data_IF_120053035224
#
_entry.id   IF_120053035224
#
_cell.length_a   1.000
_cell.length_b   1.000
_cell.length_c   1.000
_cell.angle_alpha   90.00
_cell.angle_beta   90.00
_cell.angle_gamma   90.00
#
_symmetry.space_group_name_H-M   'P 1'
#
loop_
_entity.id
_entity.type
_entity.pdbx_description
1 polymer ?
#
# COMPACT_ATOMS: atom_id res chain seq x y z
N UNK A 1 -44.26 -9.17 24.77
CA UNK A 1 -42.57 -10.22 24.78
C UNK A 1 -41.70 -9.28 24.33
N UNK A 2 -41.13 -8.51 25.14
CA UNK A 2 -39.86 -7.86 25.06
C UNK A 2 -38.71 -8.51 25.26
N UNK A 3 -38.06 -8.89 24.00
CA UNK A 3 -36.36 -9.30 23.92
C UNK A 3 -35.51 -8.18 24.44
N UNK A 4 -34.87 -9.40 25.63
CA UNK A 4 -33.84 -8.30 26.12
C UNK A 4 -33.17 -8.04 25.22
N UNK A 5 -32.74 -7.19 25.34
CA UNK A 5 -31.39 -6.32 24.17
C UNK A 5 -30.04 -6.47 25.13
N UNK A 6 -29.34 -7.70 24.75
CA UNK A 6 -27.96 -8.00 25.65
C UNK A 6 -27.23 -7.39 25.65
N UNK A 7 -26.81 -6.30 26.58
CA UNK A 7 -25.79 -4.97 26.50
C UNK A 7 -24.33 -6.03 25.98
N UNK A 8 -24.04 -5.50 24.92
CA UNK A 8 -22.48 -5.72 24.39
C UNK A 8 -22.15 -5.01 25.27
N UNK A 9 -20.87 -5.03 26.06
CA UNK A 9 -20.41 -4.29 27.13
C UNK A 9 -19.05 -4.05 25.97
N UNK A 10 -18.65 -2.99 25.86
CA UNK A 10 -17.53 -3.22 25.05
C UNK A 10 -16.14 -3.28 25.79
N UNK A 11 -15.34 -4.32 25.10
CA UNK A 11 -13.99 -4.88 25.62
C UNK A 11 -13.45 -3.83 26.00
N UNK A 12 -12.85 -2.98 26.66
CA UNK A 12 -12.00 -2.02 26.81
C UNK A 12 -10.90 -2.76 26.67
N UNK A 13 -9.85 -2.64 25.59
CA UNK A 13 -8.41 -3.23 25.91
C UNK A 13 -7.58 -2.11 26.45
N UNK A 14 -7.44 -2.86 27.72
CA UNK A 14 -6.56 -1.72 28.55
C UNK A 14 -4.93 -2.06 28.35
N UNK A 15 -4.76 -0.33 27.41
CA UNK A 15 -3.08 -0.53 26.87
C UNK A 15 -2.00 -1.12 27.98
N UNK A 16 -1.38 -2.23 27.63
CA UNK A 16 -0.69 -2.55 28.23
C UNK A 16 0.86 -1.35 28.59
N UNK A 17 1.47 -1.50 29.44
CA UNK A 17 2.81 -0.89 29.56
C UNK A 17 3.79 -1.00 28.39
N UNK A 18 3.60 -2.53 27.83
CA UNK A 18 3.95 -3.13 26.52
C UNK A 18 4.36 -2.38 25.74
N UNK A 19 2.84 -2.31 25.48
CA UNK A 19 2.08 -1.75 24.11
C UNK A 19 2.84 -0.62 23.52
N UNK A 20 2.58 0.42 24.88
CA UNK A 20 2.91 1.76 25.25
C UNK A 20 4.53 1.49 24.61
N UNK A 21 5.54 0.84 25.33
CA UNK A 21 7.16 1.23 24.51
C UNK A 21 7.03 0.72 23.34
N UNK A 22 6.18 -0.24 22.86
CA UNK A 22 6.31 -0.53 21.47
C UNK A 22 6.15 0.52 20.44
N UNK A 23 4.80 1.39 20.47
CA UNK A 23 4.59 2.57 19.92
C UNK A 23 5.41 3.29 20.06
N UNK A 24 6.08 3.56 20.97
CA UNK A 24 7.18 5.23 21.53
C UNK A 24 8.02 4.15 20.35
N UNK A 25 9.46 3.34 20.62
CA UNK A 25 10.17 2.68 19.53
C UNK A 25 9.45 3.06 17.63
N UNK A 26 8.70 2.28 17.46
CA UNK A 26 7.92 2.57 16.28
C UNK A 26 8.17 4.14 16.08
N UNK A 27 7.48 5.26 16.52
CA UNK A 27 7.07 6.45 16.80
C UNK A 27 9.13 6.83 16.47
N UNK A 28 9.81 6.91 17.32
CA UNK A 28 11.04 6.83 17.24
C UNK A 28 11.67 6.58 15.81
N UNK A 29 11.88 5.59 15.55
CA UNK A 29 11.68 4.74 14.20
C UNK A 29 11.65 5.67 13.02
N UNK A 30 10.68 5.82 12.88
CA UNK A 30 9.98 7.09 12.24
C UNK A 30 10.24 8.41 11.98
N UNK A 31 10.30 9.08 13.21
CA UNK A 31 11.06 9.99 13.42
C UNK A 31 12.60 10.34 12.83
N UNK A 32 12.94 10.63 11.80
CA UNK A 32 14.00 10.87 11.04
C UNK A 32 14.73 12.44 11.87
N UNK A 33 14.51 13.04 12.22
CA UNK A 33 15.06 14.12 12.52
C UNK A 33 15.18 14.72 13.98
N UNK A 34 14.01 13.37 14.87
CA UNK A 34 14.17 13.46 16.05
C UNK A 34 13.87 15.17 16.99
N UNK A 35 12.72 15.51 16.09
CA UNK A 35 11.95 16.52 16.73
C UNK A 35 10.75 16.18 17.40
N UNK A 36 10.71 14.91 18.45
CA UNK A 36 9.25 14.52 18.28
C UNK A 36 8.38 14.52 17.87
N UNK A 37 7.75 14.87 16.54
CA UNK A 37 6.71 14.34 15.34
C UNK A 37 7.40 14.38 14.06
N UNK A 38 5.93 13.49 13.47
CA UNK A 38 6.30 13.45 12.33
C UNK A 38 5.46 13.82 11.19
N UNK A 39 6.19 14.66 10.53
CA UNK A 39 6.07 15.17 9.07
C UNK A 39 5.39 14.35 8.39
N UNK A 40 4.57 14.86 7.39
CA UNK A 40 3.82 13.59 6.45
C UNK A 40 4.54 12.88 5.83
N UNK A 41 5.99 13.06 4.84
CA UNK A 41 7.24 12.25 4.67
C UNK A 41 7.14 10.93 5.37
N UNK A 42 7.56 11.66 6.94
CA UNK A 42 7.83 10.23 7.70
C UNK A 42 6.80 9.72 8.40
N UNK A 43 6.11 10.25 8.19
CA UNK A 43 3.62 9.20 8.87
C UNK A 43 4.04 7.95 7.32
N UNK A 44 4.26 9.00 6.21
CA UNK A 44 3.82 7.84 4.87
C UNK A 44 5.01 7.31 4.91
N UNK A 45 5.85 7.42 5.21
CA UNK A 45 7.34 5.97 5.48
C UNK A 45 7.11 4.55 6.33
N UNK A 46 6.41 5.41 7.51
CA UNK A 46 5.74 4.57 8.42
C UNK A 46 4.84 3.60 7.75
N UNK A 47 3.35 4.34 7.67
CA UNK A 47 2.92 3.49 6.57
C UNK A 47 3.05 2.56 5.62
N UNK A 48 4.20 3.17 4.81
CA UNK A 48 4.67 2.00 3.64
C UNK A 48 5.31 0.65 4.53
N UNK A 49 6.09 1.16 5.45
CA UNK A 49 6.68 0.38 6.21
C UNK A 49 5.94 -1.17 6.79
N UNK A 50 5.49 -0.62 7.55
CA UNK A 50 4.31 -1.03 8.82
C UNK A 50 2.80 -1.59 8.60
N UNK A 51 2.09 -0.69 7.44
CA UNK A 51 0.93 -1.10 7.03
C UNK A 51 0.68 -0.80 6.06
N UNK A 52 1.23 -1.54 4.57
CA UNK A 52 1.29 -1.19 3.72
C UNK A 52 -0.10 -1.08 2.87
N UNK A 53 -1.47 -1.82 3.37
CA UNK A 53 -2.38 -1.95 3.08
C UNK A 53 -3.22 -0.51 3.08
N UNK A 54 -2.54 0.51 4.01
CA UNK A 54 -3.22 2.18 4.31
C UNK A 54 -2.48 2.62 2.98
N UNK A 55 -1.40 1.88 2.28
CA UNK A 55 -1.35 3.10 1.09
C UNK A 55 -1.85 4.39 0.97
N UNK A 56 -2.31 3.55 -0.04
CA UNK A 56 -3.62 4.19 -0.62
C UNK A 56 -4.52 4.93 0.17
N UNK A 57 -4.32 5.28 1.18
CA UNK A 57 -5.72 6.01 2.59
C UNK A 57 -4.93 7.13 3.09
N UNK A 58 -2.92 6.51 2.88
CA UNK A 58 -2.17 7.17 3.98
C UNK A 58 -2.04 9.10 4.03
N UNK A 59 -2.92 9.85 2.95
CA UNK A 59 -3.34 10.89 3.10
C UNK A 59 -4.64 11.01 3.77
N UNK A 60 -5.52 10.22 3.63
CA UNK A 60 -7.06 10.39 4.64
C UNK A 60 -6.41 10.03 6.01
N UNK A 61 -5.65 9.49 6.33
CA UNK A 61 -5.12 8.97 7.80
C UNK A 61 -4.29 10.46 8.47
N UNK A 62 -3.26 10.53 7.44
CA UNK A 62 -2.74 11.94 7.83
C UNK A 62 -3.56 13.31 8.37
N UNK A 63 -4.28 13.70 7.58
CA UNK A 63 -5.45 14.33 8.02
C UNK A 63 -6.16 14.17 9.00
N UNK A 64 -6.50 13.26 9.06
CA UNK A 64 -7.79 12.81 10.04
C UNK A 64 -7.15 12.41 11.78
N UNK A 65 -5.62 11.92 11.85
CA UNK A 65 -4.96 12.17 13.24
C UNK A 65 -4.20 13.43 13.12
N UNK A 66 -3.40 13.96 11.84
CA UNK A 66 -3.04 15.15 12.36
C UNK A 66 -3.91 16.63 12.41
N UNK A 67 -4.18 16.47 14.15
CA UNK A 67 -4.96 17.53 14.77
C UNK A 67 -4.34 19.40 13.76
N UNK A 68 -3.06 19.57 13.24
CA UNK A 68 -3.16 20.70 12.52
C UNK A 68 -3.19 20.83 10.99
N UNK A 69 -2.68 19.48 10.92
CA UNK A 69 -2.58 18.95 9.68
C UNK A 69 -1.57 19.24 8.60
N UNK A 70 -0.34 19.14 9.69
CA UNK A 70 0.84 19.73 9.16
C UNK A 70 2.12 18.35 9.97
N UNK A 71 1.40 17.91 10.97
CA UNK A 71 2.27 16.76 11.58
C UNK A 71 1.62 15.99 12.47
N UNK A 72 2.11 14.64 12.51
CA UNK A 72 1.84 14.01 13.93
C UNK A 72 2.39 13.94 15.17
N UNK A 73 1.53 14.22 16.25
CA UNK A 73 2.50 14.12 17.55
C UNK A 73 2.42 12.76 18.05
N UNK A 74 3.09 12.28 18.62
CA UNK A 74 3.12 10.81 19.43
C UNK A 74 1.90 10.47 19.57
N UNK A 75 1.09 10.97 20.72
CA UNK A 75 -0.34 10.67 21.14
C UNK A 75 -1.33 10.59 20.04
N UNK A 76 -1.12 11.17 18.73
CA UNK A 76 -2.10 11.42 17.62
C UNK A 76 -1.67 10.37 16.78
N UNK A 77 -0.31 9.65 16.81
CA UNK A 77 0.46 8.21 16.63
C UNK A 77 -0.53 7.03 16.95
N UNK A 78 -0.20 7.15 18.99
CA UNK A 78 -1.19 6.22 19.47
C UNK A 78 -2.62 5.96 19.20
N UNK A 79 -2.99 7.39 18.79
CA UNK A 79 -3.99 7.28 19.01
C UNK A 79 -4.74 6.54 16.91
N UNK A 80 -3.86 6.54 16.47
CA UNK A 80 -4.17 6.73 15.15
C UNK A 80 -4.04 4.86 14.99
N UNK A 81 -3.18 4.28 15.54
CA UNK A 81 -2.81 3.00 16.00
C UNK A 81 -4.03 2.00 16.82
N UNK A 82 -4.40 2.80 17.96
CA UNK A 82 -5.42 2.30 18.42
C UNK A 82 -6.62 2.32 17.80
N UNK A 83 -6.72 3.03 16.44
CA UNK A 83 -7.77 3.18 15.45
C UNK A 83 -8.27 1.94 14.79
N UNK A 84 -6.64 1.73 14.57
CA UNK A 84 -6.76 0.18 14.00
C UNK A 84 -7.12 -1.18 14.36
N UNK A 85 -7.63 -1.21 15.84
CA UNK A 85 -8.14 -2.19 16.43
C UNK A 85 -9.48 -1.90 15.99
N UNK A 86 -10.03 -1.35 15.34
CA UNK A 86 -11.58 -0.98 14.74
C UNK A 86 -11.34 -1.00 13.47
N UNK A 87 -10.63 -1.57 12.85
CA UNK A 87 -10.86 -2.25 11.19
C UNK A 87 -12.33 -2.13 10.41
N UNK A 88 -13.20 -2.49 11.46
CA UNK A 88 -14.48 -3.60 10.94
C UNK A 88 -15.12 -2.27 10.85
N UNK A 89 -16.54 -2.83 10.23
CA UNK A 89 -18.00 -2.44 10.29
C UNK A 89 -18.64 -1.99 11.58
N UNK A 90 -17.86 -1.37 12.16
CA UNK A 90 -18.14 -0.94 13.46
C UNK A 90 -19.10 0.80 13.46
N UNK A 91 -19.80 1.19 12.92
CA UNK A 91 -20.76 2.35 12.75
C UNK A 91 -20.95 3.27 13.85
N UNK A 92 -21.02 2.48 15.02
CA UNK A 92 -21.54 2.91 15.91
C UNK A 92 -19.71 3.29 17.10
N UNK A 93 -18.70 3.22 16.50
CA UNK A 93 -17.38 3.21 17.25
C UNK A 93 -16.94 4.63 17.21
N UNK A 94 -16.92 5.47 17.74
CA UNK A 94 -16.26 6.83 17.27
C UNK A 94 -14.81 6.86 16.95
N UNK A 95 -14.25 5.66 17.90
CA UNK A 95 -12.70 5.95 17.74
C UNK A 95 -12.09 4.74 16.38
N UNK A 96 -13.11 4.12 15.59
CA UNK A 96 -12.80 3.46 14.14
C UNK A 96 -12.02 4.45 13.24
N UNK A 97 -11.49 4.20 12.58
CA UNK A 97 -10.86 5.14 11.39
C UNK A 97 -12.45 5.58 10.27
N UNK A 98 -13.06 4.14 10.23
CA UNK A 98 -14.05 4.90 9.49
C UNK A 98 -14.74 5.81 9.95
N UNK A 99 -15.25 6.29 11.37
CA UNK A 99 -15.99 6.60 11.78
C UNK A 99 -15.21 8.29 11.99
N UNK A 100 -13.98 8.11 12.40
CA UNK A 100 -13.03 9.68 12.88
C UNK A 100 -12.60 9.83 11.22
N UNK A 101 -12.64 9.16 10.00
CA UNK A 101 -13.14 9.81 8.74
C UNK A 101 -14.07 10.10 8.58
N UNK A 102 -15.47 9.64 8.88
CA UNK A 102 -16.24 10.17 8.74
C UNK A 102 -16.75 11.67 9.28
N UNK A 103 -16.46 12.01 10.39
CA UNK A 103 -16.68 13.17 11.38
C UNK A 103 -16.05 14.10 11.05
N UNK A 104 -14.42 13.40 10.61
CA UNK A 104 -13.54 14.50 9.99
C UNK A 104 -14.22 15.21 8.44
N UNK A 105 -14.82 14.78 8.03
CA UNK A 105 -15.09 15.16 6.40
C UNK A 105 -16.84 15.51 6.53
N UNK A 106 -17.50 15.40 7.59
CA UNK A 106 -19.08 15.90 7.60
C UNK A 106 -18.62 17.22 8.94
N UNK A 107 -18.01 18.23 8.42
CA UNK A 107 -17.75 19.38 8.80
C UNK A 107 -19.35 20.29 9.41
N UNK A 108 -20.20 20.40 9.05
CA UNK A 108 -21.57 20.52 9.31
C UNK A 108 -22.31 19.64 10.84
N UNK A 109 -22.09 18.51 11.21
CA UNK A 109 -22.17 17.17 12.03
C UNK A 109 -23.51 17.54 11.43
N UNK A 110 -23.80 17.27 10.55
CA UNK A 110 -25.45 16.57 9.93
C UNK A 110 -25.57 15.28 9.93
N UNK A 111 -24.28 14.31 9.75
CA UNK A 111 -24.86 13.22 9.67
C UNK A 111 -24.60 12.15 8.06
N UNK A 112 -24.36 13.45 7.42
CA UNK A 112 -24.48 13.37 5.41
C UNK A 112 -23.08 13.61 5.14
N UNK A 113 -22.71 12.97 4.19
CA UNK A 113 -21.00 13.71 3.99
C UNK A 113 -22.05 14.34 2.15
N UNK A 114 -22.08 15.11 1.90
CA UNK A 114 -22.39 16.69 0.84
C UNK A 114 -21.19 15.94 -0.68
N UNK A 115 -21.76 16.62 -1.37
CA UNK A 115 -20.80 16.88 -2.60
C UNK A 115 -19.18 17.48 -2.63
N UNK A 116 -18.96 18.60 -1.71
CA UNK A 116 -17.91 18.84 -0.97
C UNK A 116 -17.54 18.15 -0.29
N UNK A 117 -17.67 17.62 0.58
CA UNK A 117 -16.78 17.18 1.62
C UNK A 117 -16.45 14.96 1.00
N UNK A 118 -17.43 14.36 -0.14
CA UNK A 118 -16.73 13.92 -0.64
C UNK A 118 -15.58 13.78 -1.93
N UNK A 119 -15.96 15.33 -2.11
CA UNK A 119 -14.50 15.62 -2.74
C UNK A 119 -13.78 15.95 -1.94
N UNK A 120 -13.08 16.39 -1.00
CA UNK A 120 -12.34 16.25 -0.20
C UNK A 120 -12.00 14.64 0.36
N UNK A 121 -12.81 13.94 0.84
CA UNK A 121 -11.85 12.56 0.68
C UNK A 121 -11.17 12.40 -0.61
N UNK A 122 -12.03 12.17 -2.40
CA UNK A 122 -10.97 12.35 -2.95
C UNK A 122 -10.07 12.59 -2.98
N UNK A 123 -9.96 14.16 -2.79
CA UNK A 123 -8.57 14.95 -2.59
C UNK A 123 -7.95 14.13 -1.75
N UNK A 124 -7.99 14.17 -0.94
CA UNK A 124 -7.20 13.14 0.50
C UNK A 124 -6.53 11.53 -0.21
N UNK A 125 -7.64 10.79 -0.85
CA UNK A 125 -6.63 9.75 -1.56
C UNK A 125 -5.78 10.20 -3.07
N UNK A 126 -6.35 10.61 -3.45
CA UNK A 126 -5.79 10.69 -4.98
C UNK A 126 -4.69 11.85 -4.88
N UNK A 127 -4.90 12.91 -3.73
CA UNK A 127 -3.93 14.51 -3.90
C UNK A 127 -2.66 14.30 -3.43
N UNK A 128 -1.82 13.24 -2.74
CA UNK A 128 -0.87 12.71 -2.41
C UNK A 128 -0.15 11.92 -3.52
N UNK A 129 -0.79 11.25 -4.54
CA UNK A 129 -0.64 10.82 -6.04
C UNK A 129 -0.40 11.76 -7.09
N UNK A 130 0.81 11.78 -7.12
CA UNK A 130 1.60 12.63 -8.31
C UNK A 130 0.53 12.29 -9.84
N UNK A 131 0.65 13.13 -10.51
CA UNK A 131 -0.31 13.22 -11.92
C UNK A 131 -1.67 12.18 -12.10
N UNK A 132 -1.97 12.10 -10.58
CA UNK A 132 -3.72 11.65 -10.57
C UNK A 132 -4.64 13.19 -11.17
N UNK A 133 -5.64 12.95 -12.20
CA UNK A 133 -6.24 14.23 -12.42
C UNK A 133 -7.33 14.44 -11.08
N UNK A 134 -7.26 15.88 -10.90
CA UNK A 134 -7.60 16.72 -9.90
C UNK A 134 -9.00 16.37 -9.22
N UNK A 135 -9.46 15.12 -8.29
CA UNK A 135 -11.19 14.91 -7.95
C UNK A 135 -11.74 16.31 -7.85
N UNK A 136 -12.69 16.05 -8.81
CA UNK A 136 -14.27 17.22 -9.12
C UNK A 136 -15.00 17.07 -8.81
N UNK A 137 -15.91 17.97 -8.35
CA UNK A 137 -17.38 17.89 -7.58
C UNK A 137 -17.76 16.98 -8.81
N UNK A 138 -17.92 16.77 -10.03
CA UNK A 138 -18.71 15.77 -10.84
C UNK A 138 -17.85 14.46 -10.65
N UNK A 139 -16.82 14.08 -10.34
CA UNK A 139 -16.82 13.04 -9.43
C UNK A 139 -17.29 12.65 -8.53
N UNK A 140 -17.48 13.23 -7.60
CA UNK A 140 -17.53 13.38 -5.84
C UNK A 140 -19.23 12.61 -6.25
N UNK A 141 -20.22 13.86 -7.25
CA UNK A 141 -21.93 13.50 -7.65
C UNK A 141 -21.80 12.18 -8.40
N UNK A 142 -20.78 11.39 -9.06
CA UNK A 142 -20.67 10.42 -10.08
C UNK A 142 -20.40 9.51 -8.42
N UNK A 143 -19.87 9.24 -7.64
CA UNK A 143 -19.33 8.24 -6.99
C UNK A 143 -20.55 8.47 -5.50
N UNK A 144 -21.56 9.37 -5.30
CA UNK A 144 -22.29 9.77 -4.49
C UNK A 144 -23.77 8.78 -5.04
N UNK A 145 -23.74 9.08 -6.52
CA UNK A 145 -25.02 8.33 -7.73
C UNK A 145 -24.85 6.89 -7.48
N UNK A 146 -23.07 6.18 -7.57
CA UNK A 146 -23.25 5.38 -7.64
C UNK A 146 -23.46 4.08 -6.22
N UNK A 147 -23.84 4.78 -5.68
CA UNK A 147 -23.75 4.52 -4.34
C UNK A 147 -25.17 4.04 -3.94
N UNK A 148 -25.92 4.58 -4.87
CA UNK A 148 -27.46 4.56 -4.57
C UNK A 148 -28.08 5.04 -3.15
N UNK A 149 -27.90 6.49 -2.42
CA UNK A 149 -28.15 6.88 -1.17
C UNK A 149 -29.61 7.23 -1.37
N UNK A 150 -29.88 6.72 -0.02
CA UNK A 150 -31.53 6.95 0.37
C UNK A 150 -32.34 8.31 0.19
N UNK A 151 -31.27 9.26 0.26
CA UNK A 151 -31.22 10.76 0.15
C UNK A 151 -30.31 11.23 -0.73
N UNK A 152 -30.50 11.03 -2.03
CA UNK A 152 -29.35 11.75 -2.69
C UNK A 152 -29.11 13.47 -2.99
N UNK A 153 -30.13 13.81 -2.54
CA UNK A 153 -29.92 15.46 -2.19
C UNK A 153 -28.93 15.76 -1.06
N UNK A 154 -29.14 15.04 0.52
CA UNK A 154 -28.08 15.02 1.00
C UNK A 154 -26.70 14.70 1.21
N UNK A 155 -26.80 13.87 0.99
CA UNK A 155 -25.84 12.94 -0.07
C UNK A 155 -25.22 11.36 0.73
N UNK A 156 -24.07 10.85 1.27
CA UNK A 156 -24.10 9.36 1.91
C UNK A 156 -24.11 10.12 3.51
N UNK A 157 -25.37 8.82 3.80
CA UNK A 157 -25.38 8.74 5.30
C UNK A 157 -23.98 8.22 6.02
N UNK A 158 -23.89 7.88 7.07
CA UNK A 158 -23.00 7.00 7.97
C UNK A 158 -22.78 5.53 7.62
N UNK A 159 -23.99 5.27 7.39
CA UNK A 159 -23.95 3.64 6.81
C UNK A 159 -23.95 3.34 5.12
N UNK A 160 -24.03 4.72 4.39
CA UNK A 160 -23.67 4.33 3.47
C UNK A 160 -22.47 4.60 3.01
N UNK A 161 -22.23 5.77 4.16
CA UNK A 161 -20.21 5.75 3.82
C UNK A 161 -19.51 4.48 3.96
N UNK A 162 -19.99 4.43 5.12
CA UNK A 162 -19.25 2.88 6.08
C UNK A 162 -18.75 1.66 4.80
N UNK A 163 -20.03 2.01 4.10
CA UNK A 163 -20.16 0.39 2.76
C UNK A 163 -18.98 1.40 1.59
N UNK A 164 -19.53 2.31 1.15
CA UNK A 164 -18.19 2.92 0.59
C UNK A 164 -16.77 2.53 0.91
N UNK A 165 -16.33 3.23 2.18
CA UNK A 165 -15.01 3.00 2.92
C UNK A 165 -14.96 1.94 2.38
N UNK A 166 -15.32 0.57 2.76
CA UNK A 166 -14.83 -0.89 2.94
C UNK A 166 -15.01 -1.17 1.32
N UNK A 167 -15.32 -0.80 0.17
CA UNK A 167 -15.19 -1.20 -0.59
C UNK A 167 -14.40 -0.77 -1.74
N UNK A 168 -13.68 0.62 -0.57
CA UNK A 168 -12.55 1.28 -1.79
C UNK A 168 -11.29 0.87 -0.86
N UNK A 169 -11.53 0.33 0.73
CA UNK A 169 -10.41 -0.11 1.55
C UNK A 169 -10.41 -1.37 1.55
N UNK A 170 -9.69 -2.47 1.37
CA UNK A 170 -9.84 -3.61 0.92
C UNK A 170 -9.35 -3.94 2.36
N UNK A 171 -9.24 -3.22 3.61
CA UNK A 171 -8.79 -3.82 4.44
C UNK A 171 -9.59 -5.03 5.48
N UNK A 172 -9.52 -5.95 5.21
CA UNK A 172 -9.27 -7.13 6.31
C UNK A 172 -9.16 -7.38 7.39
N UNK A 173 -10.60 -6.91 8.44
CA UNK A 173 -10.18 -7.09 9.85
C UNK A 173 -9.26 -7.54 10.50
N UNK A 174 -8.18 -7.08 10.86
CA UNK A 174 -6.98 -7.75 11.56
C UNK A 174 -7.48 -8.49 12.61
N UNK A 175 -7.92 -9.79 12.85
CA UNK A 175 -8.58 -10.82 13.61
C UNK A 175 -7.63 -10.86 14.83
N UNK A 176 -8.31 -10.28 15.78
CA UNK A 176 -7.94 -9.94 17.44
C UNK A 176 -8.00 -10.60 18.06
N UNK A 177 -6.65 -11.63 17.88
CA UNK A 177 -6.59 -12.40 18.98
C UNK A 177 -7.07 -12.68 19.99
N UNK A 178 -7.62 -12.71 20.80
CA UNK A 178 -8.44 -12.37 22.29
C UNK A 178 -7.11 -13.00 23.46
N UNK A 179 -6.60 -12.28 24.02
CA UNK A 179 -5.94 -12.73 25.31
C UNK A 179 -4.40 -13.31 24.89
N UNK A 180 -3.71 -12.95 24.08
CA UNK A 180 -2.35 -13.33 24.38
C UNK A 180 -1.88 -11.98 24.00
N UNK A 181 -1.09 -11.47 24.90
CA UNK A 181 0.11 -10.01 25.11
C UNK A 181 0.25 -9.68 23.48
N UNK A 182 -0.52 -9.18 22.57
CA UNK A 182 0.02 -8.15 21.22
C UNK A 182 1.88 -8.32 22.00
N UNK A 183 2.03 -9.49 21.40
CA UNK A 183 4.17 -9.46 20.93
C UNK A 183 3.65 -8.94 19.52
N UNK A 184 4.31 -7.76 19.61
CA UNK A 184 4.80 -7.52 18.05
C UNK A 184 5.38 -8.66 17.18
N UNK A 185 3.92 -8.79 15.93
CA UNK A 185 3.97 -10.59 15.38
C UNK A 185 5.46 -10.46 14.91
N UNK A 186 6.29 -11.45 16.00
CA UNK A 186 7.09 -12.30 15.64
C UNK A 186 6.69 -13.14 14.08
N UNK A 187 6.93 -11.98 12.95
CA UNK A 187 5.99 -12.84 11.70
C UNK A 187 6.59 -13.76 11.05
N UNK A 188 6.85 -15.16 11.75
CA UNK A 188 6.80 -16.37 11.14
C UNK A 188 5.88 -17.88 12.12
N UNK A 189 5.29 -17.29 12.97
CA UNK A 189 4.99 -18.34 13.58
C UNK A 189 3.01 -18.86 13.42
N UNK A 190 2.52 -17.54 12.99
CA UNK A 190 1.13 -17.47 12.85
C UNK A 190 0.59 -18.91 11.77
N UNK A 191 1.36 -18.97 10.48
CA UNK A 191 1.28 -19.40 9.33
C UNK A 191 1.15 -20.67 9.25
N UNK A 192 1.77 -21.46 10.12
CA UNK A 192 1.32 -22.99 10.12
C UNK A 192 0.59 -23.53 10.30
N UNK A 193 -0.42 -22.96 11.47
CA UNK A 193 -1.68 -24.13 12.16
C UNK A 193 -2.56 -23.11 11.39
N UNK A 194 -2.87 -22.29 10.69
CA UNK A 194 -4.01 -21.88 9.74
C UNK A 194 -4.18 -22.90 8.38
N UNK A 195 -2.66 -23.40 7.62
CA UNK A 195 -2.99 -24.23 6.98
C UNK A 195 -3.03 -25.69 6.88
N UNK A 196 -2.64 -26.43 8.42
CA UNK A 196 -3.49 -27.51 8.49
C UNK A 196 -4.84 -27.68 8.54
N UNK A 197 -5.89 -26.56 8.89
CA UNK A 197 -7.15 -26.47 8.82
C UNK A 197 -7.68 -26.29 7.98
N UNK A 198 -6.99 -25.83 6.41
CA UNK A 198 -7.76 -25.07 5.33
C UNK A 198 -7.01 -26.29 3.94
N UNK A 199 -5.90 -26.54 4.33
CA UNK A 199 -5.66 -27.67 3.72
C UNK A 199 -7.08 -29.14 3.70
N UNK A 200 -7.14 -29.76 4.72
CA UNK A 200 -8.40 -30.96 4.84
C UNK A 200 -9.84 -30.22 4.16
N UNK A 201 -10.05 -28.40 3.54
CA UNK A 201 -11.66 -28.61 3.56
C UNK A 201 -11.60 -28.27 1.79
N UNK A 202 -10.36 -28.29 1.23
CA UNK A 202 -10.72 -28.19 -0.55
C UNK A 202 -9.86 -29.50 -1.10
N UNK A 203 -10.51 -30.74 -0.69
CA UNK A 203 -10.10 -31.48 -1.89
C UNK A 203 -10.90 -31.65 -2.47
N UNK A 204 -11.24 -30.55 -4.02
CA UNK A 204 -11.62 -30.99 -5.10
C UNK A 204 -10.70 -32.01 -5.73
N UNK A 205 -11.18 -32.94 -6.46
CA UNK A 205 -10.34 -33.55 -7.33
C UNK A 205 -9.53 -32.54 -8.60
N UNK A 206 -8.98 -32.01 -8.78
CA UNK A 206 -7.92 -31.50 -9.35
C UNK A 206 -7.56 -32.65 -10.74
N UNK A 207 -8.44 -32.19 -11.72
CA UNK A 207 -8.05 -33.19 -13.19
C UNK A 207 -6.77 -32.47 -13.62
N UNK A 208 -5.74 -33.05 -13.30
CA UNK A 208 -4.41 -32.76 -13.45
C UNK A 208 -3.93 -32.84 -15.05
N UNK A 209 -4.38 -32.18 -15.35
CA UNK A 209 -3.69 -31.39 -17.02
C UNK A 209 -2.31 -31.56 -16.78
N UNK A 210 -1.65 -32.35 -17.81
CA UNK A 210 0.06 -32.24 -17.64
C UNK A 210 0.57 -30.15 -17.94
N UNK A 211 0.35 -29.63 -16.88
CA UNK A 211 1.01 -27.96 -17.77
C UNK A 211 2.25 -28.37 -17.98
N UNK A 212 2.61 -27.79 -19.29
CA UNK A 212 4.06 -28.00 -19.84
C UNK A 212 4.79 -27.07 -18.91
N UNK A 213 5.88 -27.63 -18.41
CA UNK A 213 6.89 -26.70 -17.76
C UNK A 213 7.23 -25.54 -18.80
N UNK A 214 7.28 -24.41 -18.48
CA UNK A 214 8.03 -23.36 -18.92
C UNK A 214 9.10 -23.27 -18.35
N UNK A 215 10.72 -23.37 -19.25
CA UNK A 215 12.13 -23.50 -19.15
C UNK A 215 12.28 -21.80 -19.11
N UNK A 216 12.73 -21.37 -17.85
CA UNK A 216 13.69 -20.08 -17.64
C UNK A 216 14.54 -20.28 -16.54
N UNK A 217 15.75 -19.53 -17.41
CA UNK A 217 17.07 -19.65 -16.89
C UNK A 217 17.71 -18.68 -16.17
N UNK A 218 16.48 -17.82 -15.30
CA UNK A 218 17.42 -16.94 -13.99
C UNK A 218 17.95 -17.66 -13.18
N UNK A 219 18.71 -17.26 -12.63
CA UNK A 219 19.61 -17.50 -10.99
C UNK A 219 19.93 -17.25 -10.40
N UNK A 220 19.23 -16.68 -8.79
CA UNK A 220 19.43 -16.01 -8.08
C UNK A 220 20.75 -16.71 -7.08
N UNK A 221 21.66 -15.99 -6.71
CA UNK A 221 23.32 -15.83 -6.03
C UNK A 221 22.80 -15.73 -4.74
N UNK A 222 21.87 -14.76 -4.39
CA UNK A 222 21.68 -14.92 -2.39
C UNK A 222 20.68 -15.59 -1.81
N UNK A 223 20.12 -16.63 -2.38
CA UNK A 223 18.93 -17.33 -1.73
C UNK A 223 19.08 -17.63 -0.21
N UNK A 224 20.44 -17.42 0.87
CA UNK A 224 20.56 -17.99 1.90
C UNK A 224 20.64 -16.67 2.54
N UNK A 225 20.46 -15.19 2.08
CA UNK A 225 19.24 -13.71 2.59
C UNK A 225 17.87 -13.31 2.52
N UNK A 226 17.26 -14.38 2.44
CA UNK A 226 15.66 -14.36 1.71
C UNK A 226 15.27 -15.50 2.72
N UNK A 227 13.80 -15.02 3.11
CA UNK A 227 12.86 -16.42 3.70
C UNK A 227 12.64 -16.96 2.78
N UNK A 228 13.49 -17.87 1.85
CA UNK A 228 13.03 -18.79 0.64
C UNK A 228 11.86 -19.69 1.25
N UNK A 229 11.84 -20.23 2.12
CA UNK A 229 10.22 -21.44 2.32
C UNK A 229 8.86 -20.43 2.40
N UNK A 230 9.12 -18.69 2.68
CA UNK A 230 8.11 -18.06 2.53
C UNK A 230 7.83 -18.20 1.33
N UNK A 231 8.70 -17.16 0.47
CA UNK A 231 8.51 -16.99 -0.38
C UNK A 231 8.49 -18.04 -2.00
N UNK A 232 8.86 -19.52 -1.61
CA UNK A 232 8.37 -19.99 -2.29
C UNK A 232 6.87 -20.55 -2.22
N UNK A 233 6.36 -20.61 -1.14
CA UNK A 233 5.22 -20.41 -0.92
C UNK A 233 3.82 -19.49 -1.96
N UNK A 234 4.57 -18.47 -1.41
CA UNK A 234 3.97 -16.87 -2.27
C UNK A 234 4.25 -17.43 -3.63
N UNK A 235 5.12 -17.93 -4.14
CA UNK A 235 5.34 -18.15 -5.55
C UNK A 235 4.25 -19.05 -5.72
N UNK A 236 3.95 -20.45 -5.55
CA UNK A 236 3.14 -21.64 -5.51
C UNK A 236 1.45 -20.77 -5.96
N UNK A 237 1.38 -20.42 -4.65
CA UNK A 237 0.23 -19.71 -4.70
C UNK A 237 -0.43 -18.77 -5.76
N UNK A 238 1.04 -17.91 -6.61
CA UNK A 238 0.61 -17.40 -7.52
C UNK A 238 0.46 -17.98 -9.08
N UNK A 239 1.54 -19.18 -9.23
CA UNK A 239 1.46 -19.81 -10.23
C UNK A 239 0.28 -20.65 -9.78
N UNK A 240 -1.19 -20.15 -10.21
CA UNK A 240 -1.79 -20.74 -10.77
C UNK A 240 -2.40 -21.73 -11.89
N UNK A 241 -1.24 -22.14 -12.44
CA UNK A 241 -1.38 -22.75 -13.47
C UNK A 241 -0.27 -24.38 -13.06
N UNK A 242 0.19 -23.98 -11.77
CA UNK A 242 1.91 -24.48 -11.50
C UNK A 242 2.77 -25.23 -12.49
N UNK A 243 3.29 -24.51 -13.64
CA UNK A 243 3.94 -23.99 -14.68
C UNK A 243 5.42 -24.20 -14.22
N UNK A 244 5.46 -23.71 -12.86
CA UNK A 244 7.19 -23.48 -12.35
C UNK A 244 7.89 -22.17 -12.69
N UNK A 245 6.96 -21.08 -13.34
CA UNK A 245 7.07 -19.65 -13.79
C UNK A 245 5.77 -18.95 -13.65
N UNK A 246 5.82 -17.96 -13.18
CA UNK A 246 4.83 -16.70 -13.04
C UNK A 246 4.71 -15.81 -14.69
N UNK A 247 4.08 -16.08 -15.26
CA UNK A 247 3.66 -14.87 -16.41
C UNK A 247 3.09 -13.32 -15.87
N UNK A 248 3.41 -12.64 -16.46
CA UNK A 248 2.38 -11.19 -16.81
C UNK A 248 1.42 -10.61 -15.57
N UNK A 249 0.50 -11.56 -15.55
CA UNK A 249 -0.67 -11.32 -15.07
C UNK A 249 -0.61 -12.31 -13.19
N UNK A 250 0.07 -13.55 -13.61
CA UNK A 250 0.70 -14.14 -12.31
C UNK A 250 1.45 -12.68 -11.10
N UNK A 251 2.78 -12.60 -11.90
CA UNK A 251 3.44 -11.47 -11.58
C UNK A 251 2.42 -10.38 -10.93
N UNK A 252 1.82 -9.38 -11.83
CA UNK A 252 1.07 -8.44 -11.33
C UNK A 252 0.09 -8.92 -10.05
N UNK A 253 -0.48 -10.28 -9.59
CA UNK A 253 -1.27 -10.80 -9.17
C UNK A 253 -0.09 -11.15 -7.32
N UNK A 254 0.68 -11.55 -7.93
CA UNK A 254 1.78 -11.64 -6.77
C UNK A 254 2.43 -10.25 -5.95
N UNK A 255 2.78 -9.42 -7.26
CA UNK A 255 3.14 -8.26 -6.79
C UNK A 255 2.00 -7.20 -5.81
N UNK A 256 0.62 -7.30 -6.03
CA UNK A 256 -0.06 -6.77 -5.92
C UNK A 256 -0.40 -7.62 -4.10
N UNK A 257 -0.65 -8.43 -4.45
CA UNK A 257 -1.27 -9.87 -3.40
C UNK A 257 -0.03 -9.68 -1.45
N UNK A 258 0.56 -9.33 -2.14
CA UNK A 258 2.60 -9.57 -1.35
C UNK A 258 2.72 -8.15 -0.96
N UNK A 259 1.88 -6.67 -1.61
CA UNK A 259 2.80 -5.94 -1.70
C UNK A 259 4.09 -5.73 -1.64
N UNK A 260 4.64 -5.87 -2.68
CA UNK A 260 5.99 -6.49 -3.07
C UNK A 260 6.47 -4.93 -3.58
N UNK A 261 5.47 -4.26 -4.57
CA UNK A 261 5.73 -3.07 -5.52
C UNK A 261 4.10 -2.51 -5.72
N UNK A 262 3.86 -1.49 -6.42
CA UNK A 262 2.58 -1.18 -7.21
C UNK A 262 3.00 -1.90 -8.55
N UNK A 263 1.67 -2.20 -8.99
CA UNK A 263 1.23 -3.14 -9.68
C UNK A 263 1.75 -3.14 -10.92
N UNK A 264 1.98 -1.86 -11.38
CA UNK A 264 2.56 -0.68 -12.42
C UNK A 264 3.75 -1.30 -12.74
N UNK A 265 4.55 -1.80 -12.09
CA UNK A 265 5.90 -2.64 -12.24
C UNK A 265 5.71 -4.03 -12.43
N UNK A 266 5.23 -4.42 -13.17
CA UNK A 266 4.86 -5.87 -13.27
C UNK A 266 6.07 -6.35 -14.82
N UNK A 267 5.91 -4.70 -15.19
CA UNK A 267 6.26 -5.62 -16.49
C UNK A 267 7.92 -5.44 -16.25
N UNK A 268 8.61 -4.29 -15.68
CA UNK A 268 9.88 -3.99 -15.17
C UNK A 268 10.36 -5.31 -14.50
N UNK A 269 9.92 -5.75 -13.55
CA UNK A 269 10.49 -6.89 -12.42
C UNK A 269 10.56 -8.11 -13.45
N UNK A 270 9.63 -8.55 -14.88
CA UNK A 270 10.03 -9.55 -15.36
C UNK A 270 11.51 -8.86 -16.32
N UNK A 271 10.90 -7.38 -16.97
CA UNK A 271 12.63 -7.37 -17.80
C UNK A 271 13.66 -7.59 -16.84
N UNK A 272 13.69 -7.21 -15.29
CA UNK A 272 15.02 -7.11 -14.59
C UNK A 272 15.30 -8.74 -14.25
N UNK A 273 14.21 -9.49 -13.63
CA UNK A 273 14.16 -11.10 -13.02
C UNK A 273 13.90 -11.85 -14.08
N UNK A 274 12.89 -12.04 -15.25
CA UNK A 274 12.93 -12.43 -15.82
C UNK A 274 13.46 -12.69 -17.21
N UNK A 275 12.76 -13.97 -18.24
CA UNK A 275 13.15 -13.94 -19.11
C UNK A 275 12.00 -14.51 -20.35
N UNK A 276 11.86 -14.19 -21.51
CA UNK A 276 10.99 -14.53 -22.07
C UNK A 276 9.68 -13.93 -21.84
N UNK A 277 9.21 -13.21 -20.95
CA UNK A 277 8.02 -12.84 -20.70
C UNK A 277 7.72 -13.51 -19.36
N UNK A 278 8.40 -14.32 -18.54
CA UNK A 278 7.90 -14.82 -17.04
C UNK A 278 9.05 -15.08 -16.38
N UNK A 279 8.73 -15.30 -15.06
CA UNK A 279 9.81 -14.87 -13.98
C UNK A 279 9.79 -16.30 -13.37
N UNK A 280 10.77 -16.97 -13.12
CA UNK A 280 10.74 -18.51 -12.24
C UNK A 280 10.53 -18.47 -10.85
N UNK A 281 11.11 -19.90 -10.05
CA UNK A 281 11.20 -19.23 -8.66
C UNK A 281 12.21 -18.19 -8.25
N UNK A 282 13.47 -18.51 -8.77
CA UNK A 282 14.85 -17.70 -8.67
C UNK A 282 14.63 -16.06 -9.05
N UNK A 283 14.19 -16.17 -9.96
CA UNK A 283 13.63 -14.39 -10.57
C UNK A 283 12.99 -13.63 -9.34
N UNK A 284 11.57 -14.36 -8.61
CA UNK A 284 11.22 -14.23 -7.82
C UNK A 284 11.76 -14.07 -6.64
N UNK A 285 12.55 -14.63 -6.18
CA UNK A 285 13.20 -14.39 -5.09
C UNK A 285 14.48 -12.99 -5.04
N UNK A 286 14.99 -13.24 -5.86
CA UNK A 286 15.71 -12.18 -6.54
C UNK A 286 15.31 -10.64 -6.75
N UNK A 287 13.73 -10.45 -6.78
CA UNK A 287 12.93 -9.53 -7.12
C UNK A 287 12.81 -8.72 -5.65
N UNK A 288 12.37 -10.04 -4.54
CA UNK A 288 12.46 -10.01 -2.91
C UNK A 288 13.38 -9.04 -2.44
N UNK A 289 14.23 -9.65 -2.59
CA UNK A 289 15.88 -9.51 -2.25
C UNK A 289 16.04 -7.82 -2.61
N UNK A 290 15.75 -7.62 -4.05
CA UNK A 290 16.13 -6.40 -4.74
C UNK A 290 15.49 -4.91 -4.01
N UNK A 291 14.15 -5.53 -3.45
CA UNK A 291 13.06 -4.51 -3.07
C UNK A 291 13.29 -4.17 -1.53
N UNK A 292 14.21 -5.54 -0.85
CA UNK A 292 14.18 -5.24 0.45
C UNK A 292 15.77 -4.52 0.66
N UNK A 293 16.67 -5.04 0.03
CA UNK A 293 17.83 -4.12 0.49
C UNK A 293 17.86 -2.79 0.57
N UNK A 294 19.11 -1.51 0.92
CA UNK A 294 19.18 -0.60 0.85
C UNK A 294 19.30 0.22 -1.05
N UNK A 295 18.60 1.11 -1.24
CA UNK A 295 18.15 1.55 -2.39
C UNK A 295 19.61 2.00 -3.04
N UNK A 296 20.58 2.49 -2.15
CA UNK A 296 21.90 3.07 -3.10
C UNK A 296 22.75 1.83 -3.56
N UNK A 297 22.59 0.09 -3.14
CA UNK A 297 23.19 -0.86 -3.26
C UNK A 297 22.94 -1.35 -4.96
N UNK A 298 23.78 -1.77 -5.59
CA UNK A 298 23.39 -2.35 -6.73
C UNK A 298 23.07 -3.03 -7.11
N UNK A 299 22.29 -4.32 -6.10
CA UNK A 299 21.63 -5.14 -6.24
C UNK A 299 20.06 -4.59 -6.18
N UNK A 300 19.58 -3.46 -6.23
CA UNK A 300 18.49 -2.62 -5.21
C UNK A 300 17.42 -2.80 -6.44
N UNK A 301 16.34 -2.79 -6.13
CA UNK A 301 15.31 -2.63 -7.00
C UNK A 301 15.57 -1.51 -7.92
N UNK A 302 15.35 -0.11 -6.90
CA UNK A 302 15.85 1.25 -7.74
C UNK A 302 17.04 1.37 -8.49
N UNK A 303 17.98 0.98 -8.24
CA UNK A 303 19.42 0.93 -8.79
C UNK A 303 18.86 -0.01 -10.17
N UNK A 304 18.54 -0.96 -9.94
CA UNK A 304 18.50 -1.31 -11.68
C UNK A 304 17.73 -1.15 -12.34
N UNK A 305 16.41 -0.72 -11.99
CA UNK A 305 15.63 0.22 -13.00
C UNK A 305 16.53 1.31 -13.34
N UNK A 306 16.75 2.27 -12.16
CA UNK A 306 18.05 3.49 -13.04
C UNK A 306 19.17 2.93 -14.10
N UNK A 307 19.41 2.08 -13.52
CA UNK A 307 20.67 1.49 -14.94
C UNK A 307 20.07 0.80 -16.39
N UNK A 308 18.76 0.16 -15.75
CA UNK A 308 18.29 -0.28 -17.50
C UNK A 308 17.84 0.46 -18.05
N UNK A 309 17.08 2.07 -17.83
CA UNK A 309 16.85 3.26 -18.29
C UNK A 309 17.58 4.26 -18.88
N UNK A 310 19.11 4.43 -18.13
CA UNK A 310 20.13 5.09 -18.05
C UNK A 310 21.11 4.57 -19.41
N UNK A 311 20.19 4.65 -20.73
CA UNK A 311 21.24 3.91 -21.86
C UNK A 311 22.61 4.20 -22.12
N UNK A 312 22.67 4.76 -21.50
CA UNK A 312 24.37 6.16 -21.86
C UNK A 312 25.41 5.89 -20.56
N UNK A 313 24.59 5.32 -19.51
CA UNK A 313 25.38 5.63 -18.22
C UNK A 313 25.83 6.68 -17.61
N UNK A 314 25.17 7.45 -17.97
CA UNK A 314 25.59 9.01 -17.76
C UNK A 314 24.95 9.21 -16.43
N UNK A 315 24.32 8.63 -15.37
CA UNK A 315 23.80 8.69 -13.90
C UNK A 315 22.64 10.03 -13.56
N UNK A 316 21.81 9.76 -14.75
CA UNK A 316 20.49 10.76 -14.54
C UNK A 316 19.90 9.99 -15.92
N UNK A 317 19.09 10.62 -16.19
CA UNK A 317 17.97 10.43 -17.37
C UNK A 317 17.48 12.12 -18.21
N UNK A 318 17.40 11.38 -19.07
CA UNK A 318 17.05 12.45 -19.88
C UNK A 318 15.41 12.80 -20.09
N UNK A 319 14.81 13.47 -20.41
CA UNK A 319 13.71 13.81 -21.23
C UNK A 319 13.44 11.83 -21.66
N UNK A 320 13.45 11.94 -22.68
CA UNK A 320 13.63 10.68 -23.39
C UNK A 320 13.84 9.30 -22.58
N UNK A 321 14.45 9.05 -21.49
CA UNK A 321 14.37 7.93 -20.76
C UNK A 321 12.95 8.22 -19.81
N UNK A 322 13.50 9.39 -19.31
CA UNK A 322 11.98 9.40 -18.17
C UNK A 322 10.56 9.20 -19.30
N UNK A 323 10.42 9.31 -19.69
CA UNK A 323 9.22 8.99 -21.01
C UNK A 323 9.51 7.48 -21.22
N UNK A 324 10.25 7.02 -21.38
CA UNK A 324 10.62 5.48 -21.94
C UNK A 324 9.91 4.63 -20.34
N UNK A 325 10.12 5.44 -19.08
CA UNK A 325 10.01 4.65 -18.01
C UNK A 325 8.57 4.78 -17.23
N UNK A 326 8.24 5.91 -17.70
CA UNK A 326 6.53 5.82 -17.53
C UNK A 326 5.88 5.19 -18.32
N UNK A 327 5.99 5.21 -19.91
CA UNK A 327 5.62 3.45 -20.76
C UNK A 327 6.00 2.66 -19.71
N UNK A 328 7.30 1.82 -19.65
CA UNK A 328 7.04 0.77 -19.05
C UNK A 328 6.35 0.35 -17.96
N UNK A 329 6.04 1.64 -17.02
CA UNK A 329 5.09 1.10 -15.49
C UNK A 329 3.59 1.86 -15.60
N UNK A 330 3.16 1.88 -17.36
CA UNK A 330 2.00 2.39 -18.04
C UNK A 330 1.48 3.46 -17.09
N UNK A 331 2.49 4.38 -16.67
CA UNK A 331 1.68 6.27 -16.31
C UNK A 331 0.77 6.47 -17.40
N UNK A 332 -0.51 7.10 -16.96
CA UNK A 332 -0.91 7.92 -17.73
C UNK A 332 -0.53 9.37 -18.63
N UNK A 333 -1.64 9.40 -19.87
CA UNK A 333 -0.86 10.37 -20.69
C UNK A 333 -0.65 11.80 -20.38
N UNK A 334 -1.09 12.51 -19.01
CA UNK A 334 -0.93 13.25 -17.81
C UNK A 334 0.46 13.08 -17.74
N UNK A 335 0.65 12.07 -16.45
CA UNK A 335 1.74 11.73 -15.95
C UNK A 335 3.37 11.42 -16.30
N UNK A 336 2.76 10.63 -17.99
CA UNK A 336 4.08 10.61 -18.87
C UNK A 336 4.02 11.61 -19.76
N UNK A 337 3.72 13.35 -19.17
CA UNK A 337 4.05 14.00 -20.42
C UNK A 337 5.10 14.76 -20.53
N UNK A 338 5.49 15.16 -21.53
CA UNK A 338 7.06 16.00 -21.60
C UNK A 338 6.79 17.28 -20.21
N UNK A 339 6.10 18.12 -20.44
CA UNK A 339 5.76 19.26 -19.39
C UNK A 339 5.76 18.39 -17.82
N UNK A 340 5.54 17.47 -17.68
CA UNK A 340 5.39 16.99 -16.27
C UNK A 340 6.64 16.20 -15.90
N UNK A 341 7.24 15.76 -16.82
CA UNK A 341 8.50 15.42 -16.84
C UNK A 341 10.04 16.29 -16.57
N UNK A 342 9.72 17.97 -17.31
CA UNK A 342 10.18 18.16 -17.18
C UNK A 342 10.35 19.27 -15.91
N UNK A 343 9.17 19.56 -15.21
CA UNK A 343 8.70 20.23 -13.82
C UNK A 343 9.73 19.54 -13.18
N UNK A 344 9.62 18.04 -13.25
CA UNK A 344 10.61 17.18 -12.22
C UNK A 344 12.14 17.22 -12.41
N UNK A 345 12.56 17.38 -13.47
CA UNK A 345 13.92 17.37 -13.97
C UNK A 345 14.46 18.93 -13.43
N UNK A 346 13.47 19.82 -13.46
CA UNK A 346 13.61 21.18 -13.36
C UNK A 346 13.61 21.22 -11.46
N UNK A 347 13.19 20.64 -10.84
CA UNK A 347 12.93 20.87 -9.85
C UNK A 347 14.56 19.75 -9.35
N UNK A 348 14.61 18.41 -9.46
CA UNK A 348 15.61 17.51 -9.37
C UNK A 348 17.14 18.78 -9.77
N UNK A 349 17.52 19.81 -11.15
CA UNK A 349 18.48 20.00 -11.32
C UNK A 349 18.46 21.36 -9.88
N UNK A 350 17.69 22.16 -9.80
CA UNK A 350 17.50 22.87 -8.18
C UNK A 350 18.38 22.50 -7.21
N UNK A 351 17.92 20.97 -6.84
CA UNK A 351 18.39 20.17 -6.09
C UNK A 351 19.61 19.67 -5.94
N UNK A 352 20.00 19.34 -7.17
CA UNK A 352 21.20 18.24 -7.13
C UNK A 352 22.03 18.67 -8.32
N UNK A 353 22.07 19.78 -8.76
CA UNK A 353 22.44 20.69 -9.94
C UNK A 353 23.17 19.57 -11.15
N UNK A 354 22.20 18.44 -11.48
CA UNK A 354 22.15 17.36 -12.85
C UNK A 354 21.48 18.05 -13.97
N UNK A 355 22.11 17.54 -14.87
CA UNK A 355 21.00 17.99 -15.80
C UNK A 355 19.63 17.14 -16.63
N UNK A 356 19.33 15.91 -15.47
CA UNK A 356 18.53 15.91 -15.59
C UNK A 356 18.32 15.15 -14.59
N UNK A 357 17.56 13.78 -14.47
CA UNK A 357 16.54 13.39 -13.25
C UNK A 357 17.73 12.47 -13.06
N UNK A 358 18.14 12.83 -11.47
CA UNK A 358 19.21 12.68 -10.61
C UNK A 358 18.89 10.90 -10.27
N UNK A 359 19.73 10.07 -9.57
CA UNK A 359 19.35 8.62 -9.48
C UNK A 359 18.65 8.83 -7.43
N UNK A 360 19.11 10.03 -7.33
CA UNK A 360 18.99 10.54 -5.92
C UNK A 360 16.93 10.89 -5.54
N UNK A 361 17.08 11.81 -6.74
CA UNK A 361 15.56 12.27 -6.66
C UNK A 361 14.51 11.07 -7.25
N UNK A 362 15.20 10.10 -8.10
CA UNK A 362 14.25 9.63 -8.76
C UNK A 362 14.34 8.18 -7.52
N UNK A 363 14.97 7.70 -6.77
CA UNK A 363 14.51 7.20 -5.44
C UNK A 363 13.47 7.33 -4.51
N UNK A 364 13.21 8.90 -4.72
CA UNK A 364 11.81 9.53 -3.61
C UNK A 364 10.92 9.19 -4.47
N UNK A 365 11.03 9.32 -5.67
CA UNK A 365 9.40 9.72 -6.52
C UNK A 365 9.08 8.32 -7.39
N UNK A 366 9.77 7.31 -7.27
CA UNK A 366 10.04 6.13 -8.92
C UNK A 366 8.38 5.39 -7.51
N UNK A 367 8.22 5.36 -6.67
CA UNK A 367 6.97 4.67 -6.18
C UNK A 367 5.30 5.68 -5.71
N UNK A 368 6.13 7.12 -5.83
CA UNK A 368 4.59 7.87 -6.07
C UNK A 368 4.70 8.28 -7.17
N UNK A 369 5.14 8.21 -8.37
CA UNK A 369 4.52 8.11 -9.72
C UNK A 369 3.23 6.84 -10.11
#
# INVERSE_FOLDING_TARGET
>A
MGSDVSTIVPQTIKTTVEHLRDLDKMFRESDKNNDNILSQIEFMGFICKSIPELIEFSGVVFAVFSGDGKTISYQEFVDFYESLNFLGKDEHNPSSLTMRTFNYLDKDNNGYLNVKEVKKLGQLIYGLKPNMPKFRNKDARKLINDQNPNNPKKGLSISEFVKLFDQIHPIVPIPVTTKKTLAIPKFNQGVKQRRAQNALLIRRPKIIRESRRIDVSFVFKHADRVNKQKLEIEFSDSDSQSRGALNFNDVETAIQKFCILPKSFASLAISLFGQGGFMNLDGYLALNYAVGINRHDKESFARKVFDLIDEEGRGYWTIKECLSFGREIYLDQVGNSVDAWKARIEECQLVFGTPGLAFEYFCDVMFLL
#
